data_IF_071676805597
#
_entry.id   IF_071676805597
#
_cell.length_a   1.000
_cell.length_b   1.000
_cell.length_c   1.000
_cell.angle_alpha   90.00
_cell.angle_beta   90.00
_cell.angle_gamma   90.00
#
_symmetry.space_group_name_H-M   'P 1'
#
loop_
_entity.id
_entity.type
_entity.pdbx_description
1 polymer ?
#
# COMPACT_ATOMS: atom_id res chain seq x y z
N UNK A 1 10.27 -19.93 -21.80
CA UNK A 1 9.80 -21.35 -22.38
C UNK A 1 10.65 -22.17 -21.78
N UNK A 2 10.68 -23.16 -20.60
CA UNK A 2 11.12 -24.25 -20.27
C UNK A 2 11.09 -25.58 -21.41
N UNK A 3 12.44 -25.71 -22.25
CA UNK A 3 12.35 -26.60 -23.11
C UNK A 3 12.09 -27.91 -21.78
N UNK A 4 11.24 -29.02 -22.87
CA UNK A 4 11.07 -30.14 -22.52
C UNK A 4 12.95 -31.06 -21.76
N UNK A 5 13.12 -30.86 -22.53
CA UNK A 5 14.60 -31.81 -22.61
C UNK A 5 15.30 -31.44 -21.05
N UNK A 6 15.49 -29.69 -21.03
CA UNK A 6 16.09 -29.63 -20.15
C UNK A 6 15.09 -29.37 -18.72
N UNK A 7 14.19 -29.95 -18.27
CA UNK A 7 13.00 -30.32 -17.33
C UNK A 7 13.04 -32.09 -17.31
N UNK A 8 12.93 -32.16 -18.32
CA UNK A 8 13.59 -33.91 -18.11
C UNK A 8 14.94 -34.13 -17.68
N UNK A 9 15.88 -33.74 -18.24
CA UNK A 9 17.38 -33.71 -17.54
C UNK A 9 17.64 -33.23 -16.20
N UNK A 10 16.69 -32.29 -15.54
CA UNK A 10 16.65 -32.07 -13.93
C UNK A 10 15.81 -33.12 -13.33
N UNK A 11 15.20 -33.51 -13.56
CA UNK A 11 14.26 -35.08 -12.91
C UNK A 11 14.84 -35.80 -13.30
N UNK A 12 15.44 -36.37 -13.85
CA UNK A 12 16.51 -37.43 -13.75
C UNK A 12 18.07 -37.76 -13.29
N UNK A 13 17.83 -35.96 -12.71
CA UNK A 13 19.14 -36.07 -11.74
C UNK A 13 19.70 -36.52 -10.63
N UNK A 14 20.67 -37.02 -10.44
CA UNK A 14 20.95 -37.63 -8.72
C UNK A 14 20.39 -36.82 -7.66
N UNK A 15 20.12 -35.60 -7.86
CA UNK A 15 19.44 -34.79 -6.85
C UNK A 15 18.43 -33.67 -7.49
N UNK A 16 17.14 -34.08 -7.91
CA UNK A 16 16.18 -33.52 -8.88
C UNK A 16 15.79 -32.17 -8.21
N UNK A 17 15.76 -31.98 -6.64
CA UNK A 17 15.24 -30.80 -6.44
C UNK A 17 16.07 -29.84 -6.55
N UNK A 18 17.64 -30.19 -6.15
CA UNK A 18 18.05 -28.85 -6.58
C UNK A 18 18.77 -28.45 -8.29
N UNK A 19 18.31 -29.59 -9.27
CA UNK A 19 18.30 -29.35 -10.60
C UNK A 19 16.82 -28.84 -11.00
N UNK A 20 15.72 -28.71 -10.52
CA UNK A 20 14.63 -27.89 -10.31
C UNK A 20 14.78 -26.55 -10.22
N UNK A 21 15.10 -26.58 -9.06
CA UNK A 21 15.38 -25.54 -8.07
C UNK A 21 16.26 -24.63 -9.04
N UNK A 22 17.70 -25.13 -9.46
CA UNK A 22 18.14 -24.01 -10.83
C UNK A 22 17.64 -23.42 -11.82
N UNK A 23 16.77 -24.91 -12.41
CA UNK A 23 15.71 -24.40 -13.64
C UNK A 23 15.09 -23.17 -13.01
N UNK A 24 14.37 -23.15 -12.17
CA UNK A 24 13.39 -22.19 -12.26
C UNK A 24 13.74 -20.90 -11.33
N UNK A 25 14.62 -20.92 -10.94
CA UNK A 25 15.65 -19.62 -10.46
C UNK A 25 16.31 -18.90 -11.88
N UNK A 26 16.70 -19.94 -12.48
CA UNK A 26 17.40 -19.30 -14.13
C UNK A 26 16.02 -18.69 -14.98
N UNK A 27 15.01 -19.36 -14.71
CA UNK A 27 13.71 -18.32 -15.57
C UNK A 27 13.34 -17.43 -14.78
N UNK A 28 13.20 -17.61 -13.68
CA UNK A 28 13.18 -16.09 -12.43
C UNK A 28 13.20 -14.97 -13.17
N UNK A 29 15.23 -15.22 -13.08
CA UNK A 29 16.17 -14.61 -13.33
C UNK A 29 16.04 -13.96 -15.27
N UNK A 30 15.38 -14.38 -16.02
CA UNK A 30 15.16 -13.85 -17.19
C UNK A 30 13.98 -12.76 -17.01
N UNK A 31 13.06 -13.08 -15.72
CA UNK A 31 12.02 -11.93 -15.87
C UNK A 31 10.57 -12.71 -15.92
N UNK A 32 10.80 -14.17 -15.84
CA UNK A 32 9.27 -14.66 -16.15
C UNK A 32 8.96 -14.65 -14.64
N UNK A 33 7.51 -14.98 -14.80
CA UNK A 33 6.96 -15.30 -13.38
C UNK A 33 6.98 -16.53 -12.77
N UNK A 34 6.72 -16.98 -11.71
CA UNK A 34 6.00 -17.93 -10.69
C UNK A 34 4.55 -18.47 -11.39
N UNK A 35 3.76 -18.10 -11.78
CA UNK A 35 2.65 -18.69 -12.43
C UNK A 35 3.33 -19.11 -13.87
N UNK A 36 3.35 -18.05 -14.59
CA UNK A 36 3.97 -18.59 -16.11
C UNK A 36 4.73 -19.96 -15.82
N UNK A 37 5.82 -20.72 -14.98
CA UNK A 37 6.97 -21.30 -14.92
C UNK A 37 5.96 -22.57 -14.40
N UNK A 38 5.01 -22.33 -13.55
CA UNK A 38 4.12 -23.50 -12.71
C UNK A 38 3.01 -23.97 -13.72
N UNK A 39 2.61 -23.11 -14.64
CA UNK A 39 1.05 -23.65 -16.02
C UNK A 39 2.29 -24.41 -16.78
N UNK A 40 3.30 -24.13 -17.27
CA UNK A 40 4.03 -24.82 -18.19
C UNK A 40 4.36 -26.31 -17.54
N UNK A 41 5.53 -25.99 -16.08
CA UNK A 41 5.71 -27.43 -15.34
C UNK A 41 4.50 -28.38 -15.48
N UNK A 42 3.34 -27.50 -14.95
CA UNK A 42 1.56 -28.75 -15.28
C UNK A 42 1.90 -29.46 -16.25
N UNK A 43 1.41 -28.19 -17.76
CA UNK A 43 1.33 -28.95 -19.25
C UNK A 43 2.50 -29.77 -19.19
N UNK A 44 3.51 -29.84 -18.67
CA UNK A 44 4.83 -30.56 -19.32
C UNK A 44 4.59 -32.05 -18.40
N UNK A 45 3.56 -31.94 -16.86
CA UNK A 45 3.89 -33.57 -16.18
C UNK A 45 3.73 -34.54 -17.08
N UNK A 46 2.88 -34.86 -17.58
CA UNK A 46 2.56 -36.71 -18.25
C UNK A 46 3.97 -36.79 -19.10
N UNK A 47 4.61 -35.59 -19.95
CA UNK A 47 5.27 -36.18 -20.84
C UNK A 47 6.54 -36.30 -20.15
N UNK A 48 6.63 -35.44 -18.92
CA UNK A 48 8.15 -35.83 -18.15
C UNK A 48 8.01 -37.01 -17.13
N UNK A 49 6.73 -37.50 -17.24
CA UNK A 49 6.40 -39.36 -16.38
C UNK A 49 7.14 -39.84 -17.16
N UNK A 50 6.68 -39.88 -18.48
CA UNK A 50 7.21 -40.78 -19.77
C UNK A 50 9.16 -40.81 -20.08
N UNK A 51 9.55 -39.84 -18.90
CA UNK A 51 11.39 -39.96 -19.46
C UNK A 51 11.87 -41.20 -18.46
N UNK A 52 13.00 -41.92 -19.61
CA UNK A 52 13.39 -43.30 -18.67
C UNK A 52 14.57 -42.54 -17.93
N UNK A 53 14.10 -43.27 -16.56
CA UNK A 53 14.87 -43.01 -15.68
C UNK A 53 14.14 -42.03 -14.46
N UNK A 54 12.84 -41.58 -14.40
CA UNK A 54 11.87 -40.78 -13.80
C UNK A 54 11.30 -41.95 -12.50
N UNK A 55 11.64 -41.50 -11.56
CA UNK A 55 11.06 -42.72 -10.66
C UNK A 55 10.20 -41.22 -9.34
N UNK A 56 10.07 -42.04 -8.06
CA UNK A 56 9.28 -41.63 -7.19
C UNK A 56 10.08 -40.17 -6.56
N UNK A 57 11.24 -40.28 -6.65
CA UNK A 57 11.82 -39.02 -5.98
C UNK A 57 12.13 -37.71 -7.27
N UNK A 58 11.49 -38.00 -8.77
CA UNK A 58 11.66 -37.12 -9.44
C UNK A 58 10.17 -36.27 -9.47
N UNK A 59 9.06 -37.24 -9.42
CA UNK A 59 7.48 -37.08 -9.39
C UNK A 59 7.83 -36.13 -7.75
N UNK A 60 8.10 -36.37 -6.80
CA UNK A 60 7.69 -35.39 -5.70
C UNK A 60 8.71 -34.39 -5.67
N UNK A 61 9.49 -34.46 -6.27
CA UNK A 61 10.58 -33.57 -6.46
C UNK A 61 9.46 -31.96 -7.84
N UNK A 62 9.29 -32.81 -8.48
CA UNK A 62 8.42 -31.85 -9.20
C UNK A 62 7.28 -31.23 -8.86
N UNK A 63 6.38 -32.34 -8.07
CA UNK A 63 5.33 -31.80 -7.12
C UNK A 63 5.91 -30.29 -6.06
N UNK A 64 6.64 -30.93 -5.39
CA UNK A 64 7.01 -29.50 -4.39
C UNK A 64 7.44 -28.29 -5.17
N UNK A 65 7.59 -28.76 -6.42
CA UNK A 65 7.98 -27.60 -7.03
C UNK A 65 7.02 -26.74 -7.60
N UNK A 66 6.28 -27.83 -7.88
CA UNK A 66 4.98 -26.88 -8.36
C UNK A 66 3.87 -25.95 -6.78
N UNK A 67 4.33 -26.67 -6.12
CA UNK A 67 3.48 -26.36 -4.75
C UNK A 67 4.71 -25.00 -4.64
N UNK A 68 5.90 -25.00 -4.52
CA UNK A 68 6.54 -23.96 -4.20
C UNK A 68 6.55 -22.76 -5.33
N UNK A 69 6.34 -23.10 -5.77
CA UNK A 69 5.30 -21.87 -7.11
C UNK A 69 4.59 -21.67 -7.06
N UNK A 70 3.66 -22.47 -6.51
CA UNK A 70 1.81 -21.59 -5.82
C UNK A 70 2.46 -21.21 -4.63
N UNK A 71 3.01 -21.23 -3.95
CA UNK A 71 3.15 -20.40 -2.64
C UNK A 71 2.77 -21.20 -1.84
N UNK A 72 1.89 -22.37 -1.84
CA UNK A 72 1.48 -23.50 -0.98
C UNK A 72 2.60 -24.73 -0.57
N UNK A 73 3.59 -23.42 0.68
CA UNK A 73 4.46 -23.82 1.24
C UNK A 73 5.23 -22.86 2.19
N UNK A 74 6.02 -23.42 3.74
CA UNK A 74 6.62 -22.40 4.18
C UNK A 74 6.80 -21.35 3.67
N UNK A 75 6.74 -20.14 4.10
CA UNK A 75 7.17 -18.92 3.29
C UNK A 75 8.92 -18.73 3.07
N UNK A 76 9.31 -19.61 3.68
CA UNK A 76 11.00 -19.47 3.28
C UNK A 76 11.15 -20.39 1.96
N UNK A 77 10.37 -21.05 1.73
CA UNK A 77 10.73 -22.15 0.44
C UNK A 77 9.78 -21.75 -0.71
N UNK A 78 8.72 -20.72 -0.71
CA UNK A 78 8.14 -20.25 -2.10
C UNK A 78 9.03 -19.26 -2.77
N UNK A 79 8.80 -19.58 -3.89
CA UNK A 79 9.64 -19.02 -4.86
C UNK A 79 8.84 -17.45 -4.86
N UNK A 80 9.61 -16.53 -5.40
CA UNK A 80 9.14 -14.90 -5.60
C UNK A 80 9.42 -14.46 -6.86
N UNK A 81 8.32 -13.87 -7.49
CA UNK A 81 8.19 -13.03 -8.63
C UNK A 81 9.63 -11.86 -8.55
N UNK A 82 10.12 -12.07 -9.73
CA UNK A 82 11.11 -10.93 -10.02
C UNK A 82 10.37 -9.61 -9.72
N UNK A 83 11.07 -8.62 -9.17
CA UNK A 83 10.80 -7.34 -8.93
C UNK A 83 10.66 -6.51 -9.71
N UNK A 84 9.41 -6.86 -10.36
CA UNK A 84 8.76 -6.01 -11.77
C UNK A 84 7.36 -5.42 -11.28
N UNK A 85 7.10 -4.38 -11.30
CA UNK A 85 5.82 -4.13 -11.16
C UNK A 85 4.65 -4.84 -12.10
N UNK A 86 3.89 -5.24 -11.59
CA UNK A 86 2.72 -5.89 -12.54
C UNK A 86 2.22 -4.88 -13.79
N UNK A 87 2.22 -5.92 -15.15
CA UNK A 87 1.43 -4.97 -16.53
C UNK A 87 0.60 -4.84 -16.01
N UNK A 88 0.41 -3.95 -16.90
CA UNK A 88 -1.85 -3.75 -17.17
C UNK A 88 -2.38 -5.00 -17.25
N UNK A 89 -1.94 -5.90 -18.35
CA UNK A 89 -2.66 -7.22 -18.45
C UNK A 89 -2.75 -7.88 -16.95
N UNK A 90 -1.59 -7.91 -16.69
CA UNK A 90 -1.57 -9.12 -15.15
C UNK A 90 -2.65 -8.18 -14.37
N UNK A 91 -2.71 -6.75 -14.11
CA UNK A 91 -3.97 -6.20 -13.36
C UNK A 91 -5.73 -6.26 -14.02
N UNK A 92 -5.92 -6.55 -14.87
CA UNK A 92 -7.02 -6.49 -15.43
C UNK A 92 -7.19 -7.98 -15.68
N UNK A 93 -6.35 -9.11 -15.21
CA UNK A 93 -6.90 -10.62 -14.83
C UNK A 93 -7.45 -10.51 -13.45
N UNK A 94 -7.12 -9.91 -12.01
CA UNK A 94 -7.52 -9.35 -10.93
C UNK A 94 -9.13 -8.91 -11.36
N UNK A 95 -9.68 -9.52 -10.12
CA UNK A 95 -11.32 -9.22 -10.28
C UNK A 95 -11.14 -7.69 -10.29
N UNK A 96 -12.33 -6.55 -10.29
CA UNK A 96 -12.29 -5.17 -10.25
C UNK A 96 -12.30 -5.06 -8.57
N UNK A 97 -12.81 -5.74 -7.93
CA UNK A 97 -12.95 -5.49 -6.37
C UNK A 97 -10.92 -5.25 -6.07
N UNK A 98 -10.21 -6.32 -6.34
CA UNK A 98 -9.06 -6.52 -6.05
C UNK A 98 -8.00 -5.68 -6.67
N UNK A 99 -8.77 -5.03 -8.03
CA UNK A 99 -7.37 -4.40 -8.71
C UNK A 99 -7.90 -2.84 -7.86
N UNK A 100 -9.01 -2.37 -6.74
CA UNK A 100 -9.81 -0.97 -6.26
C UNK A 100 -8.49 -1.30 -4.87
N UNK A 101 -8.87 -2.55 -4.43
CA UNK A 101 -7.71 -2.73 -2.84
C UNK A 101 -6.41 -2.50 -3.49
N UNK A 102 -5.91 -2.87 -4.95
CA UNK A 102 -4.54 -2.34 -5.07
C UNK A 102 -3.87 -0.86 -5.37
N UNK A 103 -5.12 -0.49 -5.93
CA UNK A 103 -4.96 1.23 -5.85
C UNK A 103 -4.98 1.92 -4.61
N UNK A 104 -6.15 1.44 -3.42
CA UNK A 104 -6.29 1.79 -1.94
C UNK A 104 -4.51 1.38 -0.93
N UNK A 105 -4.14 0.43 -1.49
CA UNK A 105 -3.05 -0.29 -0.82
C UNK A 105 -1.85 0.63 -1.07
N UNK A 106 -1.40 0.89 -2.48
CA UNK A 106 -0.87 2.05 -3.23
C UNK A 106 -0.95 3.23 -2.63
N UNK A 107 -2.07 3.96 -2.39
CA UNK A 107 -2.60 5.25 -2.12
C UNK A 107 -1.48 4.79 -0.14
N UNK A 108 -2.17 4.03 0.40
CA UNK A 108 -1.37 4.01 1.74
C UNK A 108 -0.16 3.58 1.81
N UNK A 109 0.36 3.47 1.51
CA UNK A 109 1.71 3.55 1.34
C UNK A 109 2.72 4.99 1.26
N UNK A 110 1.77 5.79 -0.01
CA UNK A 110 2.47 7.00 -0.15
C UNK A 110 1.83 7.92 1.04
N UNK A 111 1.00 7.52 1.34
CA UNK A 111 0.55 9.01 2.89
C UNK A 111 1.59 8.88 3.88
N UNK A 112 1.70 7.93 4.69
CA UNK A 112 2.97 8.18 5.24
C UNK A 112 4.12 8.86 5.29
N UNK A 113 4.45 9.07 3.64
CA UNK A 113 5.69 9.65 3.23
C UNK A 113 5.14 11.13 3.15
N UNK A 114 4.03 11.49 3.02
CA UNK A 114 3.35 12.80 3.51
C UNK A 114 3.71 13.49 4.54
N UNK A 115 3.39 12.86 5.83
CA UNK A 115 3.36 13.09 6.84
C UNK A 115 4.08 13.47 7.43
N UNK A 116 5.99 12.53 7.07
CA UNK A 116 7.55 12.88 7.27
C UNK A 116 8.17 14.30 7.29
N UNK A 117 7.76 14.32 5.91
CA UNK A 117 8.26 15.94 5.00
C UNK A 117 7.59 17.05 5.64
N UNK A 118 7.43 17.23 6.70
CA UNK A 118 7.08 18.72 7.68
C UNK A 118 7.45 19.87 7.40
N UNK A 119 9.02 20.04 6.94
CA UNK A 119 9.48 21.20 7.12
C UNK A 119 8.88 22.15 5.72
N UNK A 120 7.50 22.20 5.48
CA UNK A 120 7.55 22.95 4.32
C UNK A 120 5.74 22.82 4.12
N UNK A 121 5.15 21.71 4.65
CA UNK A 121 3.48 21.71 4.73
C UNK A 121 2.72 21.86 5.29
N UNK A 122 1.62 22.00 4.61
CA UNK A 122 -0.16 23.39 5.39
C UNK A 122 -0.63 22.02 5.86
N UNK A 123 -0.87 21.98 6.90
CA UNK A 123 -2.38 21.18 7.93
C UNK A 123 -2.91 20.30 6.80
N UNK A 124 -3.27 21.64 6.47
CA UNK A 124 -4.59 21.49 5.61
C UNK A 124 -4.48 20.37 4.59
N UNK A 125 -3.53 20.13 3.47
CA UNK A 125 -3.20 19.38 2.90
C UNK A 125 -3.03 18.16 3.30
N UNK A 126 -2.53 17.30 4.52
CA UNK A 126 -2.23 16.51 5.47
C UNK A 126 -3.70 15.93 5.51
N UNK A 127 -4.32 16.89 5.97
CA UNK A 127 -6.11 16.63 6.59
C UNK A 127 -6.68 15.80 5.49
N UNK A 128 -6.54 17.14 4.23
CA UNK A 128 -7.40 16.87 3.17
C UNK A 128 -7.34 14.98 2.69
N UNK A 129 -5.85 14.75 2.60
CA UNK A 129 -5.16 13.39 2.36
C UNK A 129 -6.13 12.56 2.85
N UNK A 130 -6.30 12.56 4.23
CA UNK A 130 -6.33 11.63 5.27
C UNK A 130 -8.21 11.43 4.96
N UNK A 131 -8.80 12.52 5.01
CA UNK A 131 -10.45 12.43 5.09
C UNK A 131 -10.70 12.13 3.48
N UNK A 132 -10.05 12.14 2.42
CA UNK A 132 -10.43 11.58 1.14
C UNK A 132 -10.15 10.44 1.37
N UNK A 133 -8.89 9.38 2.08
CA UNK A 133 -8.80 7.64 2.13
C UNK A 133 -9.72 7.35 3.03
N UNK A 134 -10.18 8.29 4.37
CA UNK A 134 -11.03 7.53 4.94
C UNK A 134 -12.28 7.73 4.05
N UNK A 135 -12.59 8.19 3.68
CA UNK A 135 -13.96 8.24 2.57
C UNK A 135 -14.17 7.09 1.83
N UNK A 136 -13.01 7.16 1.20
CA UNK A 136 -12.37 5.88 0.38
C UNK A 136 -13.02 4.55 1.29
N UNK A 137 -12.10 4.48 1.80
CA UNK A 137 -12.12 2.50 2.58
C UNK A 137 -13.78 2.74 3.07
N UNK A 138 -14.20 3.49 3.86
CA UNK A 138 -15.74 3.33 4.02
C UNK A 138 -16.61 2.60 3.07
N UNK A 139 -16.64 3.88 1.82
CA UNK A 139 -17.45 3.41 0.83
C UNK A 139 -16.97 2.19 0.08
N UNK A 140 -15.76 1.78 0.28
CA UNK A 140 -15.43 0.36 -0.30
C UNK A 140 -15.71 -1.44 0.81
N UNK A 141 -16.27 -0.29 1.84
CA UNK A 141 -16.52 -1.36 2.83
C UNK A 141 -18.43 -1.84 2.80
N UNK A 142 -18.93 -0.57 2.15
CA UNK A 142 -20.04 -0.90 2.11
C UNK A 142 -20.99 -1.71 0.95
N UNK A 143 -21.75 -2.44 0.78
CA UNK A 143 -22.21 -3.14 -0.02
C UNK A 143 -22.69 -2.46 -1.45
N UNK A 144 -22.05 -2.49 -2.78
CA UNK A 144 -22.44 -1.01 -3.60
C UNK A 144 -24.06 -1.64 -3.43
N UNK A 145 -24.71 0.12 -3.75
CA UNK A 145 -26.24 -0.45 -3.70
C UNK A 145 -26.41 -1.05 -4.89
N UNK A 146 -26.76 -1.83 -5.09
CA UNK A 146 -27.48 -2.49 -6.44
C UNK A 146 -28.20 -1.34 -7.00
N UNK A 147 -28.42 -0.11 -6.92
CA UNK A 147 -28.68 0.93 -7.70
C UNK A 147 -27.48 1.10 -7.89
N UNK A 148 -26.89 1.47 -9.12
CA UNK A 148 -25.77 1.97 -9.85
C UNK A 148 -26.08 3.74 -10.42
N UNK A 149 -27.30 4.12 -9.91
CA UNK A 149 -27.35 5.40 -10.47
C UNK A 149 -27.30 6.41 -9.32
N UNK A 150 -27.02 6.20 -7.87
CA UNK A 150 -27.01 6.65 -6.92
C UNK A 150 -25.18 7.23 -6.96
N UNK A 151 -24.80 6.19 -6.93
CA UNK A 151 -23.26 5.85 -6.54
C UNK A 151 -22.47 6.81 -7.36
N UNK A 152 -22.45 7.11 -8.57
CA UNK A 152 -21.63 7.90 -9.34
C UNK A 152 -21.82 9.48 -8.99
N UNK A 153 -23.21 9.84 -8.14
CA UNK A 153 -23.10 11.09 -7.76
C UNK A 153 -22.53 11.04 -6.25
N UNK A 154 -22.55 10.65 -5.72
CA UNK A 154 -21.94 10.47 -4.18
C UNK A 154 -20.19 10.12 -4.54
N UNK A 155 -20.12 9.33 -5.06
CA UNK A 155 -18.09 9.26 -5.54
C UNK A 155 -17.97 10.12 -6.54
N UNK A 156 -18.96 10.48 -7.65
CA UNK A 156 -18.28 12.26 -8.02
C UNK A 156 -18.31 13.44 -7.39
N UNK A 157 -18.99 13.62 -6.11
CA UNK A 157 -19.29 14.86 -5.20
C UNK A 157 -18.06 14.47 -4.09
N UNK A 158 -17.63 13.52 -4.05
CA UNK A 158 -16.29 13.60 -3.07
C UNK A 158 -15.07 13.16 -3.56
N UNK A 159 -15.13 12.99 -4.70
CA UNK A 159 -13.93 12.81 -6.00
C UNK A 159 -13.98 14.53 -6.20
N UNK A 160 -15.40 15.05 -6.50
CA UNK A 160 -14.49 16.06 -6.95
C UNK A 160 -14.53 17.27 -5.24
N UNK A 161 -14.83 16.98 -4.23
CA UNK A 161 -14.64 17.94 -3.22
C UNK A 161 -12.88 17.63 -2.47
N UNK A 162 -12.75 16.59 -2.79
CA UNK A 162 -11.61 15.88 -2.25
C UNK A 162 -10.24 16.48 -3.33
N UNK A 163 -10.60 16.22 -4.71
CA UNK A 163 -9.63 16.85 -5.88
C UNK A 163 -9.99 18.39 -5.73
N UNK A 164 -11.25 18.94 -5.46
CA UNK A 164 -11.02 20.95 -5.51
C UNK A 164 -10.06 21.14 -4.29
N UNK A 165 -10.50 20.49 -3.34
CA UNK A 165 -9.00 20.89 -2.18
C UNK A 165 -7.77 19.92 -2.28
N UNK A 166 -7.38 18.94 -2.96
CA UNK A 166 -5.76 18.95 -3.94
C UNK A 166 -5.80 20.04 -4.48
N UNK A 167 -6.14 20.36 -5.28
CA UNK A 167 -6.00 21.02 -6.39
C UNK A 167 -5.78 22.75 -5.90
N UNK A 168 -6.93 23.20 -5.49
CA UNK A 168 -6.46 24.39 -4.73
C UNK A 168 -5.81 24.34 -4.07
N UNK A 169 -5.01 23.69 -2.78
CA UNK A 169 -4.13 23.68 -2.31
C UNK A 169 -2.33 23.57 -2.81
N UNK A 170 -2.72 22.96 -4.02
CA UNK A 170 -1.42 22.99 -5.14
C UNK A 170 -1.19 24.07 -6.32
N UNK A 171 -2.38 24.41 -6.55
CA UNK A 171 -2.21 25.41 -7.14
C UNK A 171 -1.82 26.98 -6.26
N UNK A 172 -2.23 26.70 -5.11
CA UNK A 172 -1.69 28.41 -4.38
C UNK A 172 -0.37 28.32 -4.00
N UNK A 173 0.47 26.81 -4.13
CA UNK A 173 1.55 26.95 -3.36
C UNK A 173 2.66 26.21 -4.73
N UNK A 174 1.77 26.08 -6.12
CA UNK A 174 2.65 25.74 -7.22
C UNK A 174 3.57 26.60 -7.71
N UNK A 175 4.11 27.73 -7.25
CA UNK A 175 5.49 28.78 -7.34
C UNK A 175 6.28 28.17 -6.41
N UNK A 176 5.94 27.92 -5.06
CA UNK A 176 7.13 27.49 -4.00
C UNK A 176 7.91 26.23 -3.86
N UNK A 177 6.89 25.17 -4.43
CA UNK A 177 7.38 23.69 -4.49
C UNK A 177 7.99 23.34 -5.44
N UNK A 178 8.30 23.64 -6.51
CA UNK A 178 9.57 23.44 -7.55
C UNK A 178 11.23 22.93 -7.21
N UNK A 179 11.42 23.05 -5.78
CA UNK A 179 12.75 23.22 -5.58
C UNK A 179 12.81 21.98 -4.40
N UNK A 180 12.61 22.01 -3.67
CA UNK A 180 12.64 20.58 -3.00
C UNK A 180 11.81 19.60 -2.67
N UNK A 181 13.22 18.28 -2.47
CA UNK A 181 12.73 17.07 -2.28
C UNK A 181 11.53 16.27 -2.01
N UNK A 182 10.54 17.31 -1.08
CA UNK A 182 9.29 16.81 -0.69
C UNK A 182 7.94 17.12 -1.40
N UNK A 183 8.31 18.44 -2.52
CA UNK A 183 7.29 18.46 -3.15
C UNK A 183 6.89 17.19 -4.12
N UNK A 184 7.70 16.55 -4.37
CA UNK A 184 7.22 15.41 -5.38
C UNK A 184 6.74 13.96 -4.83
N UNK A 185 6.85 14.15 -3.20
CA UNK A 185 6.19 12.76 -2.41
C UNK A 185 5.20 13.28 -2.24
N UNK A 186 4.37 14.77 -2.24
CA UNK A 186 3.02 15.36 -2.09
C UNK A 186 2.60 15.28 -3.37
N UNK A 187 3.04 15.49 -4.23
CA UNK A 187 2.39 15.46 -5.29
C UNK A 187 2.04 13.88 -6.14
N UNK A 188 3.02 12.64 -5.51
CA UNK A 188 2.79 11.66 -5.92
C UNK A 188 1.75 10.87 -4.99
N UNK A 189 2.10 11.48 -3.87
CA UNK A 189 0.41 11.15 -2.74
C UNK A 189 -1.07 11.61 -3.19
N UNK A 190 -1.05 13.07 -3.88
CA UNK A 190 -2.20 13.21 -4.26
C UNK A 190 -2.43 12.99 -5.66
N UNK A 191 -1.48 12.20 -6.71
CA UNK A 191 -1.99 11.43 -7.62
C UNK A 191 -2.15 10.28 -7.56
N UNK A 192 -2.02 9.50 -6.43
CA UNK A 192 -2.04 8.28 -6.60
C UNK A 192 -3.25 8.23 -5.90
N UNK A 193 -3.84 9.34 -4.70
CA UNK A 193 -5.02 9.23 -4.33
C UNK A 193 -6.45 9.86 -5.25
N UNK A 194 -5.76 10.47 -6.46
CA UNK A 194 -6.50 11.22 -7.21
C UNK A 194 -7.12 10.27 -8.18
N UNK A 195 -6.06 9.19 -8.64
CA UNK A 195 -6.10 7.76 -9.32
C UNK A 195 -6.97 6.78 -8.76
N UNK A 196 -6.72 6.60 -7.78
CA UNK A 196 -7.55 5.61 -6.80
C UNK A 196 -9.30 5.68 -6.88
N UNK A 197 -9.83 7.46 -6.55
CA UNK A 197 -10.53 7.68 -6.60
C UNK A 197 -11.27 7.83 -8.58
N UNK A 198 -10.71 7.96 -9.03
CA UNK A 198 -10.36 7.69 -10.97
C UNK A 198 -11.00 6.21 -10.53
N UNK A 199 -10.29 4.86 -10.42
CA UNK A 199 -10.53 3.57 -10.65
C UNK A 199 -12.31 3.61 -10.04
N UNK A 200 -11.98 4.02 -8.67
CA UNK A 200 -13.51 3.92 -8.01
C UNK A 200 -14.62 4.57 -9.39
N UNK A 201 -14.10 5.31 -9.47
CA UNK A 201 -15.03 6.16 -10.57
C UNK A 201 -15.42 5.24 -12.03
N UNK A 202 -14.12 4.88 -12.24
CA UNK A 202 -14.72 3.68 -13.39
C UNK A 202 -15.56 2.50 -13.14
N UNK A 203 -15.26 2.03 -11.90
CA UNK A 203 -16.15 0.53 -11.48
C UNK A 203 -17.68 1.57 -11.42
N UNK A 204 -17.64 2.40 -10.78
CA UNK A 204 -19.26 3.52 -10.62
C UNK A 204 -19.85 3.26 -12.05
N UNK A 205 -19.01 3.76 -13.07
CA UNK A 205 -19.46 3.95 -14.42
C UNK A 205 -19.36 2.29 -15.31
N UNK A 206 -18.71 1.57 -14.79
CA UNK A 206 -18.78 0.15 -15.30
C UNK A 206 -17.68 -0.01 -16.52
N UNK A 207 -16.70 1.31 -16.33
CA UNK A 207 -15.47 1.50 -17.49
C UNK A 207 -14.65 0.18 -17.07
N UNK A 208 -14.73 -0.69 -16.85
CA UNK A 208 -13.43 -1.86 -16.50
C UNK A 208 -12.44 -1.97 -17.37
N UNK A 209 -12.30 -1.67 -18.46
CA UNK A 209 -10.58 -0.81 -19.43
C UNK A 209 -9.61 0.24 -18.72
N UNK A 210 -10.89 1.46 -18.08
CA UNK A 210 -10.06 2.06 -17.58
C UNK A 210 -9.71 2.22 -16.27
N UNK A 211 -9.86 1.03 -15.15
CA UNK A 211 -9.11 0.23 -14.16
C UNK A 211 -7.95 0.17 -13.88
N UNK A 212 -7.94 -0.75 -14.56
CA UNK A 212 -5.94 -1.36 -14.87
C UNK A 212 -4.74 -0.44 -15.04
N UNK A 213 -5.74 0.71 -16.15
CA UNK A 213 -4.54 1.56 -16.33
C UNK A 213 -4.23 3.10 -15.27
N UNK A 214 -5.85 3.27 -14.66
CA UNK A 214 -5.36 3.73 -13.50
C UNK A 214 -4.97 2.98 -12.28
N UNK A 215 -4.82 2.00 -12.39
CA UNK A 215 -4.21 1.12 -11.08
C UNK A 215 -2.93 0.86 -11.53
N UNK A 216 -2.85 0.81 -13.07
CA UNK A 216 -1.05 1.05 -13.35
C UNK A 216 -0.40 1.90 -12.92
N UNK A 217 -1.20 2.77 -13.16
CA UNK A 217 -0.77 4.86 -12.86
C UNK A 217 -0.03 4.63 -11.23
N UNK A 218 -1.13 4.11 -10.31
CA UNK A 218 -1.15 4.33 -9.14
C UNK A 218 0.89 3.60 -8.70
N UNK A 219 0.57 2.60 -8.93
CA UNK A 219 1.85 1.64 -8.98
C UNK A 219 3.15 2.63 -9.43
N UNK A 220 2.81 2.77 -10.69
CA UNK A 220 4.25 3.65 -11.22
C UNK A 220 4.44 5.01 -10.18
N UNK A 221 3.64 5.51 -9.63
CA UNK A 221 3.38 6.98 -9.40
C UNK A 221 4.21 6.00 -7.32
N UNK A 222 3.89 5.16 -6.89
CA UNK A 222 4.30 4.79 -5.60
C UNK A 222 5.30 4.43 -5.96
N UNK A 223 5.94 3.64 -7.23
CA UNK A 223 7.47 3.00 -7.29
C UNK A 223 8.52 4.30 -7.12
N UNK A 224 7.84 5.63 -8.20
CA UNK A 224 8.71 6.42 -7.80
C UNK A 224 8.88 7.43 -6.82
N UNK A 225 7.66 7.26 -5.99
CA UNK A 225 7.84 8.15 -4.60
C UNK A 225 8.56 7.36 -4.04
N UNK A 226 8.98 6.28 -3.95
CA UNK A 226 9.71 5.36 -2.91
C UNK A 226 10.97 5.15 -3.11
N UNK A 227 11.27 5.44 -4.86
CA UNK A 227 13.05 5.02 -4.69
C UNK A 227 13.83 5.69 -3.48
N UNK A 228 13.27 6.95 -3.12
CA UNK A 228 14.41 7.52 -2.02
C UNK A 228 14.48 6.18 -1.00
N UNK A 229 14.01 5.87 -0.95
CA UNK A 229 13.96 4.82 0.49
C UNK A 229 14.03 3.62 0.02
N UNK A 230 14.56 3.42 -1.04
CA UNK A 230 14.86 2.28 -1.60
C UNK A 230 14.35 1.67 -2.92
N UNK A 231 14.22 0.05 -3.46
CA UNK A 231 13.95 -0.36 -4.36
C UNK A 231 12.70 -1.15 -4.02
N UNK A 232 11.00 -0.68 -4.03
CA UNK A 232 9.61 -0.87 -4.03
C UNK A 232 9.33 -1.36 -4.62
N UNK A 233 9.90 -1.80 -6.14
CA UNK A 233 9.11 -2.60 -6.78
C UNK A 233 8.64 -4.47 -5.85
N UNK A 234 10.20 -4.95 -5.80
CA UNK A 234 9.71 -6.20 -5.19
C UNK A 234 8.50 -6.46 -4.04
N UNK A 235 8.39 -5.07 -3.08
CA UNK A 235 7.46 -5.31 -1.77
C UNK A 235 5.73 -4.60 -3.07
N UNK A 236 5.75 -4.07 -3.92
CA UNK A 236 4.58 -3.64 -4.77
C UNK A 236 4.33 -5.14 -5.54
N UNK A 237 4.93 -5.47 -6.28
CA UNK A 237 4.71 -7.06 -6.99
C UNK A 237 4.11 -8.30 -5.77
N UNK A 238 4.58 -8.07 -4.57
CA UNK A 238 4.18 -9.15 -3.63
C UNK A 238 2.63 -9.01 -3.15
N UNK A 239 2.42 -7.38 -2.92
CA UNK A 239 1.16 -6.94 -2.93
C UNK A 239 -0.23 -7.46 -4.01
N UNK A 240 0.75 -7.08 -4.94
CA UNK A 240 -0.16 -7.89 -5.81
C UNK A 240 -0.39 -8.99 -5.93
N UNK A 241 0.89 -10.23 -5.77
CA UNK A 241 0.48 -11.34 -5.62
C UNK A 241 -0.34 -12.05 -4.94
N UNK A 242 0.12 -11.26 -3.48
CA UNK A 242 -1.34 -11.74 -2.29
C UNK A 242 -2.68 -11.69 -3.18
N UNK A 243 -2.99 -10.37 -3.60
CA UNK A 243 -3.86 -9.84 -3.69
C UNK A 243 -4.49 -10.92 -4.51
N UNK A 244 -3.97 -11.28 -5.81
CA UNK A 244 -3.87 -12.48 -6.74
C UNK A 244 -4.63 -13.95 -5.99
N UNK A 245 -4.11 -14.10 -5.41
CA UNK A 245 -3.43 -15.30 -4.48
C UNK A 245 -5.06 -15.63 -3.46
N UNK A 246 -4.90 -14.25 -2.82
CA UNK A 246 -6.64 -14.12 -2.10
C UNK A 246 -7.81 -14.30 -2.85
N UNK A 247 -8.16 -13.50 -4.21
CA UNK A 247 -8.64 -13.65 -4.97
C UNK A 247 -9.54 -14.87 -5.24
N UNK A 248 -8.16 -15.24 -6.01
CA UNK A 248 -8.48 -17.34 -6.25
C UNK A 248 -8.83 -18.28 -5.40
N UNK A 249 -8.35 -17.96 -4.28
CA UNK A 249 -8.60 -19.02 -2.89
C UNK A 249 -9.97 -18.45 -2.34
N UNK A 250 -10.52 -16.79 -2.66
CA UNK A 250 -12.15 -16.98 -2.18
C UNK A 250 -13.05 -17.06 -3.20
N UNK A 251 -12.30 -17.39 -4.16
CA UNK A 251 -13.39 -17.19 -5.70
C UNK A 251 -13.93 -15.80 -5.86
N UNK A 252 -13.12 -14.82 -5.88
CA UNK A 252 -13.89 -13.75 -6.14
C UNK A 252 -14.23 -13.11 -7.79
N UNK A 253 -15.17 -13.27 -7.64
CA UNK A 253 -16.07 -12.06 -8.83
C UNK A 253 -15.96 -10.65 -8.61
N UNK A 254 -16.45 -10.00 -9.99
CA UNK A 254 -15.92 -8.53 -9.93
C UNK A 254 -17.44 -7.79 -8.58
N UNK A 255 -18.07 -9.02 -8.59
CA UNK A 255 -19.23 -8.62 -7.74
C UNK A 255 -19.02 -9.18 -6.35
N UNK A 256 -17.88 -9.44 -5.91
CA UNK A 256 -17.74 -10.32 -4.32
C UNK A 256 -17.46 -8.76 -3.64
N UNK A 257 -18.57 -9.57 -2.62
CA UNK A 257 -18.00 -8.33 -1.27
C UNK A 257 -17.12 -9.01 -0.51
N UNK A 258 -15.98 -7.21 -1.07
CA UNK A 258 -14.40 -7.91 -0.19
C UNK A 258 -14.36 -7.30 1.44
N UNK A 259 -13.55 -8.25 2.32
CA UNK A 259 -13.83 -7.78 3.81
C UNK A 259 -13.21 -6.58 3.42
N UNK A 260 -13.03 -5.67 4.91
CA UNK A 260 -12.25 -4.32 4.68
C UNK A 260 -10.49 -5.33 5.02
N UNK A 261 -10.81 -6.10 6.13
CA UNK A 261 -9.64 -6.53 6.23
C UNK A 261 -8.40 -6.65 5.10
N UNK A 262 -8.79 -6.91 3.96
CA UNK A 262 -8.33 -7.25 2.33
C UNK A 262 -7.59 -5.55 1.88
N UNK A 263 -8.48 -4.56 2.33
CA UNK A 263 -7.96 -3.07 2.79
C UNK A 263 -6.72 -3.04 3.86
N UNK A 264 -6.73 -4.11 4.94
CA UNK A 264 -5.81 -3.97 5.73
C UNK A 264 -4.46 -3.79 6.25
N UNK A 265 -3.78 -3.96 7.11
CA UNK A 265 -2.27 -2.73 7.02
C UNK A 265 -1.49 -3.06 6.22
N UNK A 266 -0.68 -1.80 6.29
CA UNK A 266 0.27 -1.50 4.69
C UNK A 266 1.15 -2.34 4.61
N UNK A 267 1.45 -3.26 5.77
CA UNK A 267 2.91 -4.55 6.34
C UNK A 267 2.16 -5.23 6.88
N UNK A 268 2.15 -6.31 6.10
CA UNK A 268 2.02 -7.60 6.49
C UNK A 268 3.33 -8.37 7.75
N UNK A 269 3.94 -8.03 7.14
CA UNK A 269 5.80 -8.40 8.04
C UNK A 269 6.07 -7.04 7.64
N UNK A 270 6.30 -6.12 8.68
CA UNK A 270 6.81 -4.82 9.22
C UNK A 270 7.30 -3.72 8.03
N UNK A 271 7.37 -2.78 8.18
CA UNK A 271 7.63 -1.81 7.44
C UNK A 271 9.02 -1.71 7.11
N UNK A 272 9.81 -1.58 5.97
CA UNK A 272 11.11 -1.68 5.43
C UNK A 272 11.86 -0.57 6.88
N UNK A 273 13.03 -0.95 6.49
CA UNK A 273 13.58 -0.97 7.93
C UNK A 273 14.10 0.64 8.17
N UNK A 274 14.07 1.22 6.78
CA UNK A 274 13.93 2.60 6.45
C UNK A 274 12.95 3.45 5.84
N UNK A 275 11.58 2.42 6.25
CA UNK A 275 10.58 3.25 6.62
C UNK A 275 10.25 4.24 7.11
N UNK A 276 9.75 5.24 7.03
CA UNK A 276 9.38 6.37 7.56
C UNK A 276 8.64 5.66 8.84
N UNK A 277 8.86 6.07 9.60
CA UNK A 277 7.94 5.20 10.83
C UNK A 277 6.70 5.95 11.50
N UNK A 278 5.67 5.52 11.06
CA UNK A 278 4.28 6.25 11.71
C UNK A 278 4.94 7.15 13.50
N UNK A 279 4.76 8.70 12.59
CA UNK A 279 5.47 9.34 13.85
C UNK A 279 4.33 9.59 14.35
N UNK A 280 2.62 9.23 13.84
CA UNK A 280 1.42 9.12 14.89
C UNK A 280 1.19 8.13 15.65
N UNK A 281 1.93 7.68 16.24
CA UNK A 281 1.87 6.32 17.32
C UNK A 281 2.66 6.11 18.06
N UNK A 282 3.79 6.45 17.43
CA UNK A 282 4.94 6.88 18.91
C UNK A 282 4.65 8.37 19.57
N UNK A 283 3.65 8.36 20.37
CA UNK A 283 3.25 9.16 21.35
C UNK A 283 4.65 10.45 21.94
N UNK A 284 5.98 10.31 21.05
CA UNK A 284 6.21 11.54 21.62
C UNK A 284 5.25 13.08 20.40
N UNK A 285 4.43 12.81 21.29
CA UNK A 285 3.82 14.74 20.88
C UNK A 285 4.94 15.52 21.10
N UNK A 286 5.70 15.47 20.00
CA UNK A 286 7.04 16.93 19.84
C UNK A 286 5.94 17.71 19.35
N UNK A 287 5.25 18.34 20.96
CA UNK A 287 4.43 19.70 20.33
C UNK A 287 5.80 20.61 20.40
N UNK A 288 5.67 21.45 19.03
CA UNK A 288 6.49 21.97 18.55
C UNK A 288 6.42 23.07 19.26
N UNK A 289 7.34 23.45 20.90
CA UNK A 289 7.04 24.48 21.72
C UNK A 289 8.04 25.52 20.63
N UNK A 290 7.35 26.19 19.51
CA UNK A 290 7.51 27.58 19.01
C UNK A 290 7.15 28.52 19.48
N UNK A 291 6.76 28.46 20.68
CA UNK A 291 6.29 29.59 21.55
C UNK A 291 6.93 30.44 22.14
N UNK A 292 8.45 30.25 22.02
CA UNK A 292 8.99 30.67 22.87
C UNK A 292 10.06 31.53 22.28
N UNK A 293 10.02 31.72 20.71
CA UNK A 293 10.22 32.69 19.83
C UNK A 293 10.25 33.87 19.22
N UNK A 294 8.24 33.79 19.31
CA UNK A 294 7.62 34.93 18.96
C UNK A 294 7.41 35.88 20.24
N UNK A 295 7.52 36.93 20.00
CA UNK A 295 7.25 37.73 20.86
C UNK A 295 6.26 38.39 20.58
N UNK A 296 5.40 38.15 19.64
CA UNK A 296 4.11 38.51 19.28
C UNK A 296 2.85 37.89 19.10
N UNK A 297 2.82 36.52 19.84
CA UNK A 297 1.63 35.75 19.90
C UNK A 297 0.66 36.48 20.96
N UNK A 298 -0.53 36.57 19.88
CA UNK A 298 -1.93 37.50 20.76
C UNK A 298 -2.16 36.43 21.83
N UNK A 299 -3.60 37.18 23.10
CA UNK A 299 -3.50 36.05 24.13
C UNK A 299 -4.39 35.06 23.60
N UNK A 300 -5.08 35.57 22.77
CA UNK A 300 -6.00 34.06 22.00
C UNK A 300 -5.11 32.95 21.70
N UNK A 301 -4.56 33.42 20.58
CA UNK A 301 -3.57 32.29 19.93
C UNK A 301 -2.69 31.45 20.62
N UNK A 302 -2.33 32.64 22.52
CA UNK A 302 -1.62 31.68 23.34
C UNK A 302 -2.92 30.92 24.21
N UNK A 303 -4.09 31.28 24.29
CA UNK A 303 -4.79 30.19 24.87
C UNK A 303 -5.46 29.15 23.77
N UNK A 304 -5.37 29.12 22.81
CA UNK A 304 -6.05 27.83 21.31
C UNK A 304 -4.40 27.09 21.75
N UNK A 305 -3.22 27.64 21.38
CA UNK A 305 -2.58 26.39 21.64
C UNK A 305 -2.04 26.06 23.08
N UNK A 306 -2.16 26.57 24.36
CA UNK A 306 -2.51 25.95 25.30
C UNK A 306 -3.40 24.97 25.25
N UNK A 307 -4.91 25.12 25.11
CA UNK A 307 -6.05 23.76 24.67
C UNK A 307 -5.67 22.44 23.84
N UNK A 308 -4.78 23.01 22.92
CA UNK A 308 -4.08 21.72 22.07
C UNK A 308 -3.08 21.27 22.54
N UNK A 309 -2.31 21.56 23.64
CA UNK A 309 -1.47 21.15 24.01
C UNK A 309 -2.12 20.14 25.53
N UNK A 310 -3.04 20.57 26.30
CA UNK A 310 -3.74 20.17 27.06
C UNK A 310 -4.67 18.61 26.47
N UNK A 311 -5.11 19.05 25.18
CA UNK A 311 -5.75 18.09 24.47
C UNK A 311 -5.15 16.91 24.19
N UNK A 312 -3.89 17.46 23.98
CA UNK A 312 -2.56 15.95 23.34
C UNK A 312 -2.41 15.44 24.29
N UNK A 313 -2.03 16.19 25.68
CA UNK A 313 -1.45 15.15 26.91
C UNK A 313 -2.54 14.33 27.60
N UNK A 314 -4.02 15.06 27.28
CA UNK A 314 -5.09 14.18 27.75
C UNK A 314 -5.41 12.85 27.06
N UNK A 315 -5.87 12.95 25.77
CA UNK A 315 -5.46 11.57 24.75
C UNK A 315 -3.93 11.01 25.30
N UNK A 316 -3.34 11.40 25.23
CA UNK A 316 -1.88 10.47 26.02
C UNK A 316 -2.22 9.52 27.04
N UNK A 317 -2.61 10.79 28.27
CA UNK A 317 -2.89 10.10 29.66
C UNK A 317 -4.34 9.12 29.77
N UNK A 318 -5.09 9.30 28.47
CA UNK A 318 -6.66 8.55 28.72
C UNK A 318 -5.84 6.92 28.17
N UNK A 319 -5.21 7.17 27.00
CA UNK A 319 -4.49 6.16 26.22
C UNK A 319 -3.09 4.96 27.05
N UNK A 320 -2.80 5.75 28.21
CA UNK A 320 -1.71 4.82 29.12
C UNK A 320 -2.24 4.38 30.03
N UNK A 321 -3.43 5.43 30.98
CA UNK A 321 -3.59 5.13 32.54
C UNK A 321 -5.19 4.76 32.20
N UNK A 322 -6.09 5.18 31.10
CA UNK A 322 -7.23 5.08 31.18
C UNK A 322 -8.39 5.84 32.24
N UNK A 323 -7.65 7.31 32.53
CA UNK A 323 -8.17 7.85 32.93
C UNK A 323 -7.60 9.88 32.44
N UNK A 324 -8.72 10.39 32.20
CA UNK A 324 -8.19 11.48 31.79
C UNK A 324 -7.38 13.01 32.84
N UNK A 325 -6.73 13.45 32.34
CA UNK A 325 -6.21 14.87 33.50
C UNK A 325 -7.19 15.42 33.47
N UNK A 326 -6.91 15.86 34.80
CA UNK A 326 -7.35 16.77 35.93
C UNK A 326 -6.80 17.88 35.67
N UNK A 327 -7.38 19.04 35.65
CA UNK A 327 -7.05 20.37 35.96
C UNK A 327 -6.16 20.41 37.31
N UNK A 328 -6.17 19.55 38.20
CA UNK A 328 -5.20 19.15 39.45
C UNK A 328 -3.83 18.59 38.77
N UNK A 329 -3.59 17.53 38.70
CA UNK A 329 -2.61 17.01 37.46
C UNK A 329 -1.81 18.01 36.52
N UNK A 330 -2.11 19.02 36.31
CA UNK A 330 -1.67 20.12 35.57
C UNK A 330 -1.04 21.31 36.28
N UNK A 331 -1.84 21.23 37.34
CA UNK A 331 -0.45 22.27 38.11
C UNK A 331 0.14 22.37 38.82
N UNK A 332 1.33 21.45 38.31
CA UNK A 332 2.85 21.54 38.83
C UNK A 332 3.91 21.93 37.49
N UNK A 333 3.02 22.13 36.18
CA UNK A 333 3.63 22.29 34.95
C UNK A 333 2.86 24.26 34.53
N UNK A 334 1.93 24.51 35.31
CA UNK A 334 1.46 25.73 35.18
C UNK A 334 2.59 26.62 35.35
N UNK A 335 3.70 26.54 36.37
CA UNK A 335 4.92 27.38 36.75
C UNK A 335 5.68 27.57 35.51
N UNK A 336 5.69 26.71 34.45
CA UNK A 336 6.40 26.31 33.33
C UNK A 336 5.95 27.12 32.19
N UNK A 337 4.74 27.14 32.02
CA UNK A 337 4.26 27.69 30.89
C UNK A 337 4.44 29.01 31.22
N UNK A 338 3.99 29.83 31.82
CA UNK A 338 3.65 30.87 32.51
C UNK A 338 5.31 31.73 32.53
N UNK A 339 6.41 31.09 32.82
CA UNK A 339 7.87 31.78 32.53
C UNK A 339 7.75 32.22 31.27
N UNK A 340 7.45 31.72 30.22
CA UNK A 340 7.65 31.96 28.59
C UNK A 340 7.22 33.25 28.36
N UNK A 341 6.40 34.33 28.92
CA UNK A 341 5.35 35.66 28.82
C UNK A 341 5.90 36.78 29.80
N UNK A 342 7.04 36.27 30.39
CA UNK A 342 7.42 37.99 31.41
C UNK A 342 9.07 38.50 30.50
#
# INVERSE_FOLDING_TARGET
MIALDKLRSALVSPQPWSALDRLVRAELSQGRLTRQIREELIGMEEQARDTPGFNDDSEEALHDIIDALAGICPAQYAYQNPPVLPTEEEIAELPLRAQLALAVRCSDIVFPLSQVDTRGNPPIKREACRLAFETLTQNLSAPLPNDFAVAPKLVEAISMEAFEQVNEVTQENGEILTIHSGGHVINASSKVLSTAMFALRSIVQGNAEELSSHVKTCLDLVANATLRYGDFKPYLRRIFDDLMRVSETLGWSDDALVSLDVFGPKFRAMPPRDWPQDMGHTSHSCVPIDLAQNQDIGERELIEETLNIFNALNEYHISRGGQPLTLNDLQPFIPALVRVGV
#
